data_IF_826811345628
#
_entry.id   IF_826811345628
#
_cell.length_a   1.000
_cell.length_b   1.000
_cell.length_c   1.000
_cell.angle_alpha   90.00
_cell.angle_beta   90.00
_cell.angle_gamma   90.00
#
_symmetry.space_group_name_H-M   'P 1'
#
loop_
_entity.id
_entity.type
_entity.pdbx_description
1 polymer ?
#
# COMPACT_ATOMS: atom_id res chain seq x y z
N UNK A 1 15.76 -8.36 -31.12
CA UNK A 1 15.56 -8.92 -30.10
C UNK A 1 15.99 -8.91 -29.20
N UNK A 2 15.70 -8.46 -27.93
CA UNK A 2 16.75 -8.55 -26.55
C UNK A 2 16.09 -9.25 -25.64
N UNK A 3 17.07 -10.05 -25.40
CA UNK A 3 17.40 -11.02 -24.31
C UNK A 3 17.90 -10.68 -22.77
N UNK A 4 17.13 -10.46 -21.96
CA UNK A 4 17.60 -10.18 -20.78
C UNK A 4 17.91 -11.28 -19.77
N UNK A 5 19.33 -11.32 -19.58
CA UNK A 5 19.40 -12.55 -18.63
C UNK A 5 20.30 -12.16 -17.29
N UNK A 6 19.32 -11.98 -16.08
CA UNK A 6 19.95 -11.31 -15.03
C UNK A 6 20.86 -12.52 -14.06
N UNK A 7 21.96 -12.10 -12.94
CA UNK A 7 22.22 -12.93 -12.61
C UNK A 7 21.06 -13.19 -11.27
N UNK A 8 21.27 -15.22 -10.89
CA UNK A 8 20.85 -15.78 -10.11
C UNK A 8 21.32 -15.47 -8.48
N UNK A 9 20.85 -14.24 -7.67
CA UNK A 9 21.76 -14.19 -6.16
C UNK A 9 20.14 -14.09 -5.41
N UNK A 10 19.33 -15.62 -5.38
CA UNK A 10 18.47 -14.65 -4.10
C UNK A 10 19.07 -15.83 -2.83
N UNK A 11 19.53 -15.55 -1.77
CA UNK A 11 20.31 -15.96 -0.45
C UNK A 11 18.83 -15.76 0.45
N UNK A 12 18.43 -17.79 0.31
CA UNK A 12 17.19 -18.11 0.90
C UNK A 12 17.30 -18.04 2.60
N UNK A 13 18.54 -17.21 3.38
CA UNK A 13 19.65 -17.79 4.27
C UNK A 13 18.40 -17.60 5.91
N UNK A 14 17.52 -16.61 5.62
CA UNK A 14 16.35 -16.20 6.70
C UNK A 14 14.94 -15.86 6.43
N UNK A 15 14.44 -16.69 5.40
CA UNK A 15 12.87 -17.53 5.52
C UNK A 15 12.29 -18.13 6.39
N UNK A 16 12.14 -17.86 7.56
CA UNK A 16 11.34 -18.20 8.54
C UNK A 16 11.02 -17.45 9.87
N UNK A 17 10.98 -15.84 9.39
CA UNK A 17 10.02 -14.96 10.36
C UNK A 17 9.00 -14.48 9.07
N UNK A 18 7.85 -14.87 9.38
CA UNK A 18 6.67 -14.38 8.59
C UNK A 18 6.49 -12.68 9.21
N UNK A 19 7.21 -12.06 8.27
CA UNK A 19 7.21 -10.88 8.04
C UNK A 19 5.57 -10.14 8.19
N UNK A 20 5.31 -9.35 8.56
CA UNK A 20 4.29 -8.76 8.83
C UNK A 20 3.89 -7.67 7.20
N UNK A 21 2.84 -8.30 7.00
CA UNK A 21 2.65 -7.35 5.50
C UNK A 21 2.48 -6.13 5.96
N UNK A 22 2.90 -5.06 4.69
CA UNK A 22 2.85 -3.21 5.05
C UNK A 22 1.46 -2.71 5.64
N UNK A 23 1.88 -1.43 6.47
CA UNK A 23 0.30 -1.25 6.98
C UNK A 23 -0.02 -1.90 8.01
N UNK A 24 0.27 -1.94 8.42
CA UNK A 24 0.74 -2.50 9.95
C UNK A 24 1.48 -2.97 10.98
N UNK A 25 1.57 -1.38 11.28
CA UNK A 25 2.98 -0.89 12.14
C UNK A 25 2.66 -1.10 13.58
N UNK A 26 0.97 -0.88 13.57
CA UNK A 26 0.84 -1.12 15.03
C UNK A 26 0.15 -2.32 15.73
N UNK A 27 0.22 -3.63 14.29
CA UNK A 27 -0.23 -4.75 14.54
C UNK A 27 -0.96 -5.06 14.11
N UNK A 28 -1.09 -6.52 13.26
CA UNK A 28 -2.73 -6.96 12.71
C UNK A 28 -3.83 -6.44 13.24
N UNK A 29 -4.06 -6.97 14.28
CA UNK A 29 -5.17 -6.62 15.25
C UNK A 29 -5.64 -4.94 14.72
N UNK A 30 -5.04 -4.16 15.03
CA UNK A 30 -4.57 -2.40 14.63
C UNK A 30 -5.48 -1.98 13.44
N UNK A 31 -5.03 -2.64 12.62
CA UNK A 31 -5.44 -2.18 11.29
C UNK A 31 -6.63 -2.40 10.68
N UNK A 32 -7.02 -1.16 10.30
CA UNK A 32 -8.24 -1.62 9.63
C UNK A 32 -8.47 -1.81 8.26
N UNK A 33 -9.81 -3.07 8.45
CA UNK A 33 -9.42 -4.16 6.89
C UNK A 33 -11.12 -3.64 7.09
N UNK A 34 -12.35 -3.06 7.25
CA UNK A 34 -13.27 -2.36 7.10
C UNK A 34 -13.59 -1.45 5.68
N UNK A 35 -12.96 -2.03 4.39
CA UNK A 35 -12.95 -1.70 3.14
C UNK A 35 -14.19 -2.01 2.67
N UNK A 36 -14.80 -1.56 1.50
CA UNK A 36 -15.71 -1.93 0.77
C UNK A 36 -15.40 -1.87 -0.45
N UNK A 37 -15.63 -2.57 -1.63
CA UNK A 37 -15.82 -2.44 -2.94
C UNK A 37 -16.33 -2.44 -3.63
N UNK A 38 -16.90 -1.38 -5.17
CA UNK A 38 -17.38 -1.52 -6.05
C UNK A 38 -17.04 -1.32 -7.28
N UNK A 39 -17.18 -2.68 -7.93
CA UNK A 39 -16.89 -2.58 -9.52
C UNK A 39 -16.36 -4.27 -9.51
N UNK A 40 -16.49 -5.38 -10.30
CA UNK A 40 -16.32 -6.38 -11.00
C UNK A 40 -14.79 -6.77 -11.74
N UNK A 41 -13.79 -5.44 -11.89
CA UNK A 41 -12.98 -5.63 -13.12
C UNK A 41 -12.07 -6.49 -12.05
N UNK A 42 -11.32 -7.37 -13.38
CA UNK A 42 -10.10 -7.84 -13.00
C UNK A 42 -8.56 -7.70 -11.99
N UNK A 43 -8.79 -6.25 -12.26
CA UNK A 43 -7.62 -5.23 -11.40
C UNK A 43 -8.05 -5.38 -10.02
N UNK A 44 -9.36 -5.19 -9.71
CA UNK A 44 -9.81 -4.83 -8.21
C UNK A 44 -8.96 -5.45 -7.16
N UNK A 45 -8.58 -4.92 -6.32
CA UNK A 45 -7.98 -4.85 -5.32
C UNK A 45 -8.61 -6.46 -4.36
N UNK A 46 -8.39 -7.35 -3.94
CA UNK A 46 -8.32 -8.28 -3.60
C UNK A 46 -8.23 -8.25 -1.61
N UNK A 47 -7.28 -7.19 -1.27
CA UNK A 47 -7.72 -6.80 0.34
C UNK A 47 -7.16 -5.38 0.03
N UNK A 48 -8.10 -4.81 0.68
CA UNK A 48 -7.49 -3.26 1.18
C UNK A 48 -7.50 -3.09 3.01
N UNK A 49 -6.21 -2.53 3.29
CA UNK A 49 -6.21 -2.18 4.93
C UNK A 49 -5.69 -0.98 5.29
N UNK A 50 -5.51 -0.78 6.34
CA UNK A 50 -5.06 0.93 6.63
C UNK A 50 -4.93 0.50 8.17
N UNK A 51 -3.24 1.14 8.48
CA UNK A 51 -3.11 1.14 9.81
C UNK A 51 -3.08 3.09 10.43
N UNK A 52 -4.09 3.65 9.78
CA UNK A 52 -4.28 5.00 10.18
C UNK A 52 -3.08 6.10 9.54
N UNK A 53 -2.05 5.33 8.96
CA UNK A 53 -0.85 6.17 8.56
C UNK A 53 -0.88 6.28 6.71
N UNK A 54 -0.71 4.56 6.53
CA UNK A 54 -0.35 4.47 4.98
C UNK A 54 -1.78 3.29 4.72
N UNK A 55 -2.26 3.29 3.84
CA UNK A 55 -2.93 2.61 2.84
C UNK A 55 -2.86 1.51 2.22
N UNK A 56 -3.07 -0.22 2.12
CA UNK A 56 -2.16 -0.86 1.41
C UNK A 56 -3.43 -1.67 0.53
N UNK A 57 -3.14 -1.77 -0.81
CA UNK A 57 -4.04 -2.48 -1.59
C UNK A 57 -3.06 -3.61 -1.98
N UNK A 58 -3.66 -4.92 -1.96
CA UNK A 58 -3.05 -6.11 -2.57
C UNK A 58 -4.14 -6.23 -3.67
N UNK A 59 -3.36 -6.30 -4.80
CA UNK A 59 -3.91 -6.91 -5.90
C UNK A 59 -3.39 -8.64 -6.59
N UNK A 60 -4.27 -8.73 -8.00
CA UNK A 60 -3.82 -9.84 -8.68
C UNK A 60 -2.27 -10.07 -9.24
N UNK A 61 -1.08 -11.06 -8.47
CA UNK A 61 0.07 -10.71 -9.03
C UNK A 61 -0.02 -10.79 -10.69
N UNK A 62 -1.44 -11.69 -11.20
CA UNK A 62 -1.32 -11.97 -13.14
C UNK A 62 -2.36 -10.34 -13.54
N UNK A 63 -2.98 -10.02 -13.02
CA UNK A 63 -3.66 -8.51 -13.23
C UNK A 63 -2.34 -7.38 -13.67
N UNK A 64 -3.03 -6.59 -14.52
CA UNK A 64 -2.11 -4.71 -15.10
C UNK A 64 -2.63 -4.60 -14.01
N UNK A 65 -1.39 -3.43 -13.23
CA UNK A 65 -1.66 -2.94 -11.81
C UNK A 65 -2.23 -1.35 -12.59
N UNK A 66 -3.29 -1.36 -12.04
CA UNK A 66 -3.76 0.12 -12.17
C UNK A 66 -3.29 1.26 -11.59
N UNK A 67 -3.99 2.47 -11.51
CA UNK A 67 -3.33 3.72 -11.12
C UNK A 67 -4.26 3.82 -9.87
N UNK A 68 -4.25 4.25 -8.56
CA UNK A 68 -5.04 4.55 -7.51
C UNK A 68 -4.72 6.30 -7.14
N UNK A 69 -6.05 6.49 -7.19
CA UNK A 69 -6.77 8.08 -6.97
C UNK A 69 -7.31 7.87 -5.76
N UNK A 70 -7.00 9.08 -4.99
CA UNK A 70 -8.31 9.52 -3.36
C UNK A 70 -8.86 10.42 -4.09
N UNK A 71 -10.58 10.61 -3.54
CA UNK A 71 -11.23 11.24 -3.61
C UNK A 71 -11.31 12.57 -2.56
N UNK A 72 -11.20 13.67 -2.84
CA UNK A 72 -11.09 14.77 -2.17
C UNK A 72 -12.41 15.14 -1.99
N UNK A 73 -12.63 16.29 -0.82
CA UNK A 73 -13.54 16.62 0.15
C UNK A 73 -14.84 17.07 -0.69
N UNK A 74 -14.30 17.70 -1.94
CA UNK A 74 -14.99 18.38 -2.76
C UNK A 74 -15.57 17.30 -4.27
N UNK A 75 -14.96 16.01 -3.77
CA UNK A 75 -15.42 15.02 -4.93
C UNK A 75 -14.33 14.73 -5.98
N UNK A 76 -13.25 15.80 -6.05
CA UNK A 76 -12.39 15.25 -7.13
C UNK A 76 -11.30 14.63 -6.61
N UNK A 77 -10.63 13.79 -8.02
CA UNK A 77 -9.35 12.74 -7.56
C UNK A 77 -8.34 13.17 -7.76
N UNK A 78 -7.57 12.87 -7.21
CA UNK A 78 -6.13 13.21 -6.81
C UNK A 78 -4.72 12.00 -6.52
N UNK A 79 -4.64 12.16 -7.38
CA UNK A 79 -3.45 11.33 -7.61
C UNK A 79 -2.64 10.93 -6.23
N UNK A 80 -2.11 9.68 -5.72
CA UNK A 80 -1.70 9.26 -4.30
C UNK A 80 -0.18 8.98 -4.95
N UNK A 81 0.56 8.81 -3.81
CA UNK A 81 1.78 8.63 -3.60
C UNK A 81 1.90 7.19 -3.04
N UNK A 82 1.74 6.11 -4.26
CA UNK A 82 1.56 4.93 -4.06
C UNK A 82 3.10 3.99 -4.88
N UNK A 83 3.25 3.21 -3.74
CA UNK A 83 4.99 2.37 -4.44
C UNK A 83 4.55 0.89 -4.05
N UNK A 84 4.95 -0.19 -4.84
CA UNK A 84 5.23 -1.13 -4.48
C UNK A 84 6.13 -1.57 -3.00
N UNK A 85 5.61 -2.46 -2.64
CA UNK A 85 6.47 -2.91 -1.21
C UNK A 85 7.06 -4.35 -1.91
N UNK A 86 8.86 -3.69 -1.21
CA UNK A 86 9.90 -4.05 -1.36
C UNK A 86 9.56 -5.65 -1.90
N UNK A 87 8.82 -6.51 -0.92
CA UNK A 87 8.81 -7.87 -0.57
C UNK A 87 7.71 -8.71 -1.44
N UNK A 88 6.58 -8.03 -1.56
CA UNK A 88 5.62 -8.11 -1.99
C UNK A 88 4.77 -7.24 -3.39
N UNK A 89 5.52 -7.31 -4.69
CA UNK A 89 5.24 -6.66 -5.67
C UNK A 89 3.70 -6.50 -5.84
N UNK A 90 2.86 -7.22 -5.33
CA UNK A 90 1.27 -7.52 -4.96
C UNK A 90 0.52 -6.05 -4.64
N UNK A 91 1.31 -5.97 -3.88
CA UNK A 91 1.05 -4.68 -2.89
C UNK A 91 1.19 -3.48 -2.64
N UNK A 92 0.31 -2.90 -3.04
CA UNK A 92 0.84 -1.09 -3.33
C UNK A 92 0.85 -0.31 -2.12
N UNK A 93 1.68 0.38 -1.32
CA UNK A 93 1.70 1.10 -0.15
C UNK A 93 1.53 2.19 -0.55
N UNK A 94 0.12 3.10 -0.29
CA UNK A 94 -0.46 4.56 -0.66
C UNK A 94 0.05 5.26 1.01
N UNK A 95 0.93 6.11 0.76
CA UNK A 95 1.73 7.23 1.49
C UNK A 95 0.42 8.16 2.51
N UNK A 96 -0.73 7.44 2.57
CA UNK A 96 -1.58 8.13 3.09
C UNK A 96 -2.97 7.35 3.28
N UNK A 97 -4.03 7.79 4.06
CA UNK A 97 -5.04 7.61 4.74
C UNK A 97 -6.43 8.09 3.94
N UNK A 98 -7.58 7.56 3.41
CA UNK A 98 -8.72 8.42 3.00
C UNK A 98 -9.76 7.52 2.69
N UNK A 99 -11.09 8.07 3.08
CA UNK A 99 -12.16 7.54 3.34
C UNK A 99 -12.63 6.73 1.77
N UNK A 100 -12.23 7.25 0.60
CA UNK A 100 -12.69 7.05 -0.48
C UNK A 100 -11.49 6.78 -1.44
N UNK A 101 -11.30 5.80 -2.16
CA UNK A 101 -10.29 5.90 -3.32
C UNK A 101 -10.96 5.51 -4.82
N UNK A 102 -9.92 5.95 -5.60
CA UNK A 102 -10.76 5.59 -7.43
C UNK A 102 -9.43 4.64 -7.62
N UNK A 103 -10.11 3.18 -8.70
CA UNK A 103 -8.75 2.66 -8.66
C UNK A 103 -8.92 2.92 -10.60
N UNK A 104 -8.43 2.94 -11.47
CA UNK A 104 -8.73 3.19 -12.35
C UNK A 104 -7.51 2.14 -13.57
N UNK A 105 -7.68 1.76 -14.42
CA UNK A 105 -7.32 1.22 -15.76
C UNK A 105 -8.06 1.50 -16.70
N UNK A 106 -7.47 2.84 -17.26
CA UNK A 106 -7.83 3.55 -18.74
C UNK A 106 -9.28 3.76 -18.39
N UNK A 107 -10.20 3.23 -19.08
CA UNK A 107 -11.88 3.59 -19.22
C UNK A 107 -12.73 2.95 -17.76
N UNK A 108 -11.83 1.81 -17.26
CA UNK A 108 -12.48 1.28 -16.30
C UNK A 108 -12.18 1.68 -14.90
N UNK A 109 -12.78 1.25 -13.98
CA UNK A 109 -13.11 2.22 -12.73
C UNK A 109 -13.38 1.13 -11.54
N UNK A 110 -13.25 0.98 -10.06
CA UNK A 110 -13.25 0.42 -9.24
C UNK A 110 -12.94 1.42 -8.33
N UNK A 111 -14.32 1.72 -7.08
CA UNK A 111 -14.28 2.22 -6.00
C UNK A 111 -14.15 1.49 -4.88
N UNK A 112 -13.49 2.13 -4.27
CA UNK A 112 -13.03 1.81 -2.60
C UNK A 112 -13.10 2.48 -1.42
N UNK A 113 -14.09 2.38 -0.02
CA UNK A 113 -14.27 3.09 0.55
C UNK A 113 -14.17 2.23 2.12
N UNK A 114 -14.09 3.64 3.27
CA UNK A 114 -14.24 2.96 4.51
C UNK A 114 -15.16 4.41 5.29
N UNK A 115 -15.95 3.60 6.20
CA UNK A 115 -16.34 4.45 7.20
C UNK A 115 -15.40 4.73 8.82
N UNK A 116 -14.75 3.85 8.39
CA UNK A 116 -14.54 3.79 9.99
C UNK A 116 -12.17 4.18 9.95
N UNK A 117 -12.36 5.01 8.90
CA UNK A 117 -10.37 5.46 8.62
C UNK A 117 -10.48 6.04 9.92
N UNK A 118 -9.22 5.61 10.65
CA UNK A 118 -8.49 6.65 11.81
C UNK A 118 -7.26 7.30 12.08
N UNK A 119 -7.30 8.26 11.54
CA UNK A 119 -6.10 9.01 11.21
C UNK A 119 -5.47 8.30 12.64
N UNK A 120 -3.74 8.05 12.43
CA UNK A 120 -2.70 8.10 13.68
C UNK A 120 -2.10 9.20 13.68
N UNK A 121 -1.60 9.80 14.66
CA UNK A 121 -0.62 10.81 15.20
C UNK A 121 0.46 10.72 14.26
N UNK A 122 1.56 11.42 14.13
CA UNK A 122 2.80 11.56 13.95
C UNK A 122 3.88 10.57 14.63
N UNK A 123 4.41 9.59 14.20
CA UNK A 123 5.24 8.81 15.27
C UNK A 123 6.55 9.76 15.57
N UNK A 124 7.00 9.44 16.50
CA UNK A 124 8.29 9.89 17.08
C UNK A 124 9.54 9.57 16.52
N UNK A 125 9.37 8.27 15.88
CA UNK A 125 10.59 7.91 15.10
C UNK A 125 11.02 8.31 13.97
N UNK A 126 9.94 9.20 13.31
CA UNK A 126 9.84 9.37 12.05
C UNK A 126 10.29 8.44 10.67
N UNK A 127 9.90 7.16 10.97
CA UNK A 127 10.03 6.45 10.32
C UNK A 127 9.26 4.78 10.56
N UNK A 128 9.11 4.56 9.79
CA UNK A 128 8.04 3.03 9.84
C UNK A 128 8.29 1.66 9.64
N UNK A 129 9.79 1.34 9.50
CA UNK A 129 10.40 0.07 9.52
C UNK A 129 11.07 -0.31 10.79
N UNK A 130 10.43 0.28 11.87
CA UNK A 130 11.26 0.28 13.32
C UNK A 130 12.08 0.85 13.97
N UNK A 131 12.87 1.56 12.46
CA UNK A 131 13.90 2.39 12.65
C UNK A 131 13.81 3.58 13.52
N UNK A 132 14.91 4.38 13.64
CA UNK A 132 14.38 5.90 14.13
C UNK A 132 15.25 7.05 13.20
N UNK A 133 14.61 7.84 12.90
CA UNK A 133 15.31 8.95 12.02
C UNK A 133 16.05 10.07 13.12
N UNK A 134 17.78 10.01 12.72
CA UNK A 134 18.55 10.85 13.50
C UNK A 134 19.12 11.81 13.15
N UNK A 135 19.62 13.09 13.56
CA UNK A 135 20.32 14.23 12.61
C UNK A 135 21.89 13.74 12.99
N UNK A 136 22.35 13.21 11.66
CA UNK A 136 23.99 13.10 11.64
C UNK A 136 24.77 14.41 12.30
N UNK A 137 24.84 14.39 13.94
CA UNK A 137 26.26 15.76 13.56
C UNK A 137 27.38 15.51 13.15
N UNK A 138 27.97 16.41 12.29
CA UNK A 138 29.22 16.37 11.46
C UNK A 138 30.46 16.49 12.48
N UNK A 139 31.04 14.95 12.24
CA UNK A 139 32.39 14.80 12.51
C UNK A 139 32.88 14.80 11.06
#
# INVERSE_FOLDING_TARGET
MVRFKYPKKYSAANATVFKRPPCQSNGAYNANWNYQLQGKESFAPYEVWDDGRFTCFKFNPSSDLPMIYRVAGDGEEMLVNGNPDSENNNIIVVQETNPEFVIRLGKKVVAVRSDTIKAMPSNRSGTTNGMTREIKSDE
#
